data_IF_217926965870
#
_entry.id   IF_217926965870
#
_cell.length_a   1.000
_cell.length_b   1.000
_cell.length_c   1.000
_cell.angle_alpha   90.00
_cell.angle_beta   90.00
_cell.angle_gamma   90.00
#
_symmetry.space_group_name_H-M   'P 1'
#
loop_
_entity.id
_entity.type
_entity.pdbx_description
1 polymer ?
#
# COMPACT_ATOMS: atom_id res chain seq x y z
N UNK A 1 -52.78 43.03 -36.62
CA UNK A 1 -53.21 41.58 -36.56
C UNK A 1 -52.18 40.93 -36.22
N UNK A 2 -51.31 41.15 -35.04
CA UNK A 2 -50.08 40.33 -34.27
C UNK A 2 -50.03 39.27 -33.96
N UNK A 3 -50.07 37.85 -34.61
CA UNK A 3 -49.72 36.57 -34.62
C UNK A 3 -48.52 36.29 -33.39
N UNK A 4 -49.22 35.96 -32.06
CA UNK A 4 -47.91 35.68 -30.84
C UNK A 4 -48.01 34.55 -31.03
N UNK A 5 -46.44 33.98 -31.86
CA UNK A 5 -46.29 32.34 -31.50
C UNK A 5 -45.92 32.12 -30.12
N UNK A 6 -46.49 30.85 -29.24
CA UNK A 6 -46.35 30.33 -28.38
C UNK A 6 -44.61 29.96 -28.19
N UNK A 7 -43.97 30.43 -26.85
CA UNK A 7 -42.84 29.90 -26.21
C UNK A 7 -42.93 28.37 -25.89
N UNK A 8 -42.30 27.64 -26.43
CA UNK A 8 -42.31 25.97 -26.02
C UNK A 8 -41.86 25.94 -24.79
N UNK A 9 -41.84 25.98 -23.57
CA UNK A 9 -41.30 25.38 -22.44
C UNK A 9 -40.04 24.82 -22.61
N UNK A 10 -38.85 25.43 -22.06
CA UNK A 10 -37.45 23.92 -22.16
C UNK A 10 -37.66 22.55 -21.39
N UNK A 11 -37.65 21.91 -22.10
CA UNK A 11 -37.48 20.69 -21.51
C UNK A 11 -36.37 20.53 -20.36
N UNK A 12 -36.57 20.00 -19.55
CA UNK A 12 -35.12 19.87 -18.15
C UNK A 12 -34.03 19.06 -18.55
N UNK A 13 -32.95 19.37 -19.26
CA UNK A 13 -32.00 19.14 -19.16
C UNK A 13 -31.37 17.37 -18.65
N UNK A 14 -31.99 16.64 -19.34
CA UNK A 14 -31.60 15.16 -19.03
C UNK A 14 -30.41 14.98 -19.37
N UNK A 15 -29.74 14.42 -17.98
CA UNK A 15 -27.64 14.61 -18.00
C UNK A 15 -27.58 14.11 -19.39
N UNK A 16 -26.65 14.84 -20.01
CA UNK A 16 -26.34 15.01 -21.24
C UNK A 16 -26.00 13.25 -21.63
N UNK A 17 -25.63 12.94 -22.91
CA UNK A 17 -25.74 11.99 -23.42
C UNK A 17 -23.57 11.54 -23.27
N UNK A 18 -23.04 12.88 -23.00
CA UNK A 18 -21.72 13.07 -22.17
C UNK A 18 -21.03 12.78 -21.12
N UNK A 19 -22.12 13.14 -20.20
CA UNK A 19 -22.36 12.59 -18.96
C UNK A 19 -22.19 11.20 -18.52
N UNK A 20 -23.13 10.48 -19.11
CA UNK A 20 -23.44 9.57 -19.51
C UNK A 20 -22.08 8.30 -19.81
N UNK A 21 -21.62 8.78 -20.60
CA UNK A 21 -20.42 8.25 -21.27
C UNK A 21 -18.87 7.85 -20.30
N UNK A 22 -18.82 9.42 -20.06
CA UNK A 22 -17.83 9.83 -18.82
C UNK A 22 -18.39 8.68 -17.69
N UNK A 23 -18.91 8.62 -17.20
CA UNK A 23 -20.00 7.85 -15.80
C UNK A 23 -19.62 6.22 -16.15
N UNK A 24 -19.62 5.66 -17.31
CA UNK A 24 -19.84 4.17 -17.92
C UNK A 24 -18.07 4.37 -18.04
N UNK A 25 -17.28 4.80 -18.60
CA UNK A 25 -15.85 4.85 -18.71
C UNK A 25 -15.28 4.75 -17.05
N UNK A 26 -15.65 5.58 -16.04
CA UNK A 26 -15.46 5.51 -15.03
C UNK A 26 -15.58 4.26 -14.13
N UNK A 27 -16.97 4.16 -14.52
CA UNK A 27 -17.45 2.60 -13.63
C UNK A 27 -16.90 1.66 -14.68
N UNK A 28 -16.56 1.58 -15.74
CA UNK A 28 -15.40 -0.03 -16.19
C UNK A 28 -14.14 0.25 -15.84
N UNK A 29 -13.50 1.55 -15.61
CA UNK A 29 -12.25 1.43 -15.35
C UNK A 29 -12.24 0.85 -13.53
N UNK A 30 -13.35 1.08 -12.40
CA UNK A 30 -13.21 0.95 -11.66
C UNK A 30 -13.21 -0.30 -11.16
N UNK A 31 -14.16 -1.08 -12.25
CA UNK A 31 -14.33 -2.35 -12.48
C UNK A 31 -13.80 -3.18 -12.78
N UNK A 32 -12.60 -2.76 -14.00
CA UNK A 32 -11.16 -3.12 -14.30
C UNK A 32 -10.61 -2.88 -12.95
N UNK A 33 -10.13 -2.34 -12.46
CA UNK A 33 -9.90 -2.38 -11.07
C UNK A 33 -10.02 -3.68 -9.89
N UNK A 34 -11.56 -3.67 -9.53
CA UNK A 34 -11.95 -5.05 -9.11
C UNK A 34 -11.85 -6.49 -9.66
N UNK A 35 -11.90 -6.30 -10.82
CA UNK A 35 -11.23 -7.33 -11.73
C UNK A 35 -9.87 -7.55 -11.00
N UNK A 36 -9.65 -8.41 -10.23
CA UNK A 36 -8.17 -9.43 -10.32
C UNK A 36 -8.16 -9.84 -11.76
N UNK A 37 -7.37 -8.47 -12.65
CA UNK A 37 -7.21 -9.16 -14.24
C UNK A 37 -6.58 -10.42 -14.23
N UNK A 38 -6.47 -10.99 -15.25
CA UNK A 38 -5.52 -12.14 -15.55
C UNK A 38 -4.29 -12.30 -14.96
N UNK A 39 -3.93 -11.19 -14.18
CA UNK A 39 -2.64 -11.18 -13.40
C UNK A 39 -3.47 -11.34 -12.28
N UNK A 40 -3.06 -12.72 -11.58
CA UNK A 40 -4.04 -12.62 -10.07
C UNK A 40 -3.17 -12.00 -8.90
N UNK A 41 -3.17 -12.39 -7.62
CA UNK A 41 -2.51 -12.02 -6.17
C UNK A 41 -0.96 -11.64 -6.70
N UNK A 42 -0.86 -10.27 -6.22
CA UNK A 42 0.43 -9.76 -6.93
C UNK A 42 0.76 -8.89 -5.45
N UNK A 43 2.79 -8.99 -4.87
CA UNK A 43 2.81 -8.15 -3.54
C UNK A 43 3.87 -7.21 -4.51
N UNK A 44 4.03 -6.31 -3.69
CA UNK A 44 5.28 -5.05 -4.11
C UNK A 44 6.31 -5.68 -3.12
N UNK A 45 7.51 -6.01 -4.10
CA UNK A 45 8.71 -6.41 -3.32
C UNK A 45 9.90 -5.23 -3.48
N UNK A 46 10.26 -5.40 -2.17
CA UNK A 46 11.58 -3.75 -2.27
C UNK A 46 12.72 -4.67 -2.07
N UNK A 47 13.32 -4.85 -2.62
CA UNK A 47 15.26 -5.47 -2.54
C UNK A 47 16.20 -4.25 -1.64
N UNK A 48 16.93 -3.89 -1.11
CA UNK A 48 17.42 -3.09 -0.31
C UNK A 48 19.28 -3.38 0.33
N UNK A 49 20.01 -3.16 0.10
CA UNK A 49 21.38 -3.23 0.78
C UNK A 49 22.13 -2.27 1.70
N UNK A 50 20.94 -1.22 1.81
CA UNK A 50 21.26 -0.16 2.82
C UNK A 50 20.15 0.15 3.42
N UNK A 51 20.25 0.93 4.94
CA UNK A 51 19.62 1.70 5.13
C UNK A 51 18.15 2.05 4.58
N UNK A 52 16.85 1.84 5.37
CA UNK A 52 15.50 2.08 4.13
C UNK A 52 14.48 2.00 5.30
N UNK A 53 13.54 2.98 5.13
CA UNK A 53 11.61 3.33 5.51
C UNK A 53 11.45 2.43 4.89
N UNK A 54 10.37 1.58 5.09
CA UNK A 54 9.78 0.94 4.68
C UNK A 54 8.43 1.90 4.09
N UNK A 55 7.83 1.83 2.78
CA UNK A 55 6.98 2.10 2.44
C UNK A 55 5.52 1.22 2.86
N UNK A 56 4.25 2.33 3.02
CA UNK A 56 2.44 1.84 3.17
C UNK A 56 2.34 0.66 2.19
N UNK A 57 3.38 0.83 1.04
CA UNK A 57 2.94 0.43 -0.14
C UNK A 57 3.70 -1.10 -0.62
N UNK A 58 5.04 -1.02 0.25
CA UNK A 58 5.38 -2.26 0.04
C UNK A 58 4.75 -3.80 0.96
N UNK A 59 5.23 -4.94 0.49
CA UNK A 59 4.72 -6.26 0.94
C UNK A 59 5.40 -6.86 1.38
N UNK A 60 7.03 -7.15 0.78
CA UNK A 60 7.67 -7.86 1.03
C UNK A 60 9.11 -7.27 0.77
N UNK A 61 10.05 -6.90 2.05
CA UNK A 61 11.23 -6.49 1.85
C UNK A 61 12.43 -7.27 2.05
N UNK A 62 13.34 -7.59 0.85
CA UNK A 62 14.65 -8.25 0.77
C UNK A 62 15.67 -7.72 1.03
N UNK A 63 16.57 -7.90 2.11
CA UNK A 63 17.44 -7.45 2.96
C UNK A 63 18.48 -8.20 2.93
N UNK A 64 19.95 -7.53 2.28
CA UNK A 64 21.11 -7.77 2.90
C UNK A 64 21.56 -8.26 1.77
N UNK A 65 21.05 -8.34 0.29
CA UNK A 65 21.39 -8.51 -1.06
C UNK A 65 22.98 -8.11 -1.14
N UNK A 66 24.02 -8.70 -0.57
CA UNK A 66 25.51 -8.57 -0.51
C UNK A 66 26.24 -8.51 0.40
N UNK A 67 25.60 -9.18 1.87
CA UNK A 67 26.24 -9.36 3.28
C UNK A 67 25.99 -8.01 3.82
N UNK A 68 25.75 -7.04 3.83
CA UNK A 68 25.34 -5.74 4.79
C UNK A 68 24.72 -5.99 5.64
N UNK A 69 25.05 -5.49 6.80
CA UNK A 69 24.57 -5.13 8.00
C UNK A 69 23.81 -3.64 8.17
N UNK A 70 22.44 -3.43 8.42
CA UNK A 70 21.91 -2.63 8.31
C UNK A 70 20.51 -2.09 8.98
N UNK A 71 19.72 -0.97 9.40
CA UNK A 71 18.38 -1.01 9.92
C UNK A 71 17.41 -0.48 8.95
N UNK A 72 16.59 -1.47 8.79
CA UNK A 72 14.97 -0.73 8.42
C UNK A 72 14.64 0.05 9.01
N UNK A 73 13.92 0.22 9.00
CA UNK A 73 12.81 1.27 10.05
C UNK A 73 11.46 1.23 9.32
N UNK A 74 10.88 0.73 9.88
CA UNK A 74 9.22 0.68 10.24
C UNK A 74 8.46 2.43 10.04
N UNK A 75 7.21 2.40 9.30
CA UNK A 75 6.44 3.67 8.77
C UNK A 75 5.79 3.59 10.24
N UNK A 76 4.99 4.96 10.89
CA UNK A 76 4.58 5.30 11.80
C UNK A 76 3.41 4.08 11.70
N UNK A 77 3.28 3.30 12.92
CA UNK A 77 2.00 2.07 12.84
C UNK A 77 0.81 2.93 12.77
N UNK A 78 0.44 3.97 13.22
CA UNK A 78 -0.76 4.77 12.63
C UNK A 78 -1.25 5.04 11.35
N UNK A 79 -0.01 4.98 10.69
CA UNK A 79 -0.30 5.56 9.19
C UNK A 79 -0.18 3.94 8.13
N UNK A 80 -0.40 2.87 9.19
CA UNK A 80 0.17 1.38 8.75
C UNK A 80 -0.92 0.43 9.42
N UNK A 81 -2.56 1.10 9.93
CA UNK A 81 -3.09 0.13 10.48
C UNK A 81 -3.73 -0.99 9.57
N UNK A 82 -3.29 -2.27 10.45
CA UNK A 82 -3.47 -3.69 9.86
C UNK A 82 -2.64 -3.95 8.55
N UNK A 83 -1.90 -3.44 7.95
CA UNK A 83 -0.02 -3.85 7.51
C UNK A 83 0.44 -4.85 7.69
N UNK A 84 0.64 -6.16 6.55
CA UNK A 84 1.85 -6.87 7.09
C UNK A 84 2.54 -6.64 5.93
N UNK A 85 3.73 -6.83 6.74
CA UNK A 85 4.93 -6.73 5.89
C UNK A 85 6.04 -8.37 6.03
N UNK A 86 6.94 -8.76 5.20
CA UNK A 86 7.25 -9.76 5.22
C UNK A 86 8.40 -9.45 5.14
N UNK A 87 9.13 -9.10 6.46
CA UNK A 87 10.82 -9.00 6.16
C UNK A 87 11.92 -10.21 6.38
N UNK A 88 12.67 -9.99 5.36
CA UNK A 88 13.92 -11.31 5.28
C UNK A 88 15.21 -10.56 5.12
N UNK A 89 16.18 -11.24 5.59
CA UNK A 89 17.30 -11.51 5.37
C UNK A 89 17.94 -12.20 4.25
N UNK A 90 18.35 -11.81 3.67
CA UNK A 90 19.00 -12.74 2.65
C UNK A 90 20.45 -12.98 2.15
N UNK A 91 21.11 -12.18 2.82
CA UNK A 91 22.53 -11.92 3.67
C UNK A 91 22.88 -12.62 5.00
N UNK A 92 24.50 -12.70 4.91
CA UNK A 92 24.99 -13.30 6.32
C UNK A 92 25.14 -11.74 7.07
N UNK A 93 24.99 -10.45 6.83
CA UNK A 93 24.78 -9.48 7.76
C UNK A 93 23.80 -9.45 8.43
N UNK A 94 23.65 -8.59 9.63
CA UNK A 94 22.77 -8.32 10.89
C UNK A 94 21.62 -7.89 10.21
N UNK A 95 20.33 -7.82 9.75
CA UNK A 95 18.97 -6.97 9.91
C UNK A 95 18.80 -6.26 11.13
N UNK A 96 18.69 -5.12 11.68
CA UNK A 96 18.00 -4.73 12.63
C UNK A 96 16.30 -4.33 12.13
N UNK A 97 15.32 -4.22 12.28
CA UNK A 97 14.18 -3.65 12.29
C UNK A 97 13.51 -3.14 12.94
N UNK A 98 13.46 -1.83 13.30
CA UNK A 98 13.28 -0.95 13.92
C UNK A 98 11.78 0.23 13.81
N UNK A 99 11.60 -0.02 14.76
CA UNK A 99 9.85 1.23 15.37
C UNK A 99 9.96 2.46 14.65
N UNK A 100 8.94 2.91 14.39
CA UNK A 100 9.05 4.69 14.38
C UNK A 100 9.21 4.76 15.60
N UNK A 101 10.01 5.52 15.64
CA UNK A 101 10.76 6.21 17.06
C UNK A 101 10.86 5.79 18.45
N UNK A 102 9.64 5.26 18.76
CA UNK A 102 9.61 4.79 20.36
C UNK A 102 8.40 3.73 20.39
N UNK A 103 7.47 3.57 19.28
CA UNK A 103 6.85 2.47 18.65
C UNK A 103 7.73 1.10 18.89
N UNK A 104 6.69 0.57 19.10
CA UNK A 104 7.41 -1.42 19.93
C UNK A 104 6.51 -2.25 19.22
N UNK A 105 7.82 -3.30 19.12
CA UNK A 105 7.49 -4.63 18.13
C UNK A 105 7.52 -5.68 19.15
N UNK A 106 6.48 -6.31 19.50
CA UNK A 106 6.08 -7.12 20.95
C UNK A 106 7.01 -7.02 21.73
N UNK A 107 6.89 -5.27 22.32
CA UNK A 107 7.59 -4.78 23.17
C UNK A 107 8.38 -4.31 23.32
N UNK A 108 9.57 -4.68 22.39
CA UNK A 108 10.81 -4.04 22.12
C UNK A 108 10.66 -3.37 21.12
N UNK A 109 12.10 -2.47 20.96
CA UNK A 109 11.93 -1.33 20.07
C UNK A 109 12.13 -1.57 18.72
N UNK A 110 12.86 -3.13 18.61
CA UNK A 110 13.66 -3.35 17.65
C UNK A 110 13.52 -4.81 17.35
N UNK A 111 13.74 -5.58 15.75
CA UNK A 111 13.44 -6.83 16.03
C UNK A 111 14.83 -6.92 15.39
N UNK A 112 15.74 -7.86 15.67
CA UNK A 112 17.25 -8.89 14.91
C UNK A 112 16.89 -9.83 14.07
N UNK A 113 16.63 -10.14 12.83
CA UNK A 113 17.53 -10.84 12.05
C UNK A 113 19.05 -11.31 11.81
N UNK A 114 19.64 -12.13 12.46
CA UNK A 114 20.78 -12.30 11.94
C UNK A 114 21.57 -13.39 11.68
N UNK A 115 20.50 -14.44 10.86
CA UNK A 115 20.53 -15.68 10.23
C UNK A 115 20.37 -15.22 9.42
N UNK A 116 21.27 -15.85 7.79
CA UNK A 116 20.76 -16.04 6.20
C UNK A 116 19.73 -16.47 6.34
N UNK A 117 18.66 -16.14 5.37
CA UNK A 117 17.37 -16.50 4.67
C UNK A 117 16.34 -16.45 6.15
N UNK A 118 16.72 -16.13 7.15
CA UNK A 118 15.56 -15.57 8.34
C UNK A 118 14.82 -14.29 7.83
N UNK A 119 13.22 -14.64 8.26
CA UNK A 119 12.39 -14.02 8.06
C UNK A 119 11.60 -13.62 8.65
N UNK A 120 10.77 -12.64 9.36
CA UNK A 120 9.84 -12.35 10.20
C UNK A 120 8.10 -11.85 9.11
N UNK A 121 7.13 -11.70 10.00
CA UNK A 121 6.42 -11.52 9.66
C UNK A 121 5.74 -10.44 10.36
N UNK A 122 5.56 -9.14 10.03
CA UNK A 122 5.54 -7.84 10.53
C UNK A 122 3.54 -7.66 10.68
N UNK A 123 2.75 -7.56 11.72
CA UNK A 123 1.24 -6.80 11.30
C UNK A 123 1.38 -5.56 12.33
N UNK A 124 0.65 -4.42 11.86
CA UNK A 124 0.82 -3.05 12.62
C UNK A 124 -1.02 -3.31 13.02
N UNK A 125 -1.27 -2.78 14.53
CA UNK A 125 -2.23 -3.25 14.92
C UNK A 125 -3.03 -1.29 15.17
N UNK A 126 -1.99 -0.19 14.90
CA UNK A 126 -1.89 0.73 14.40
C UNK A 126 -1.56 1.62 15.65
N UNK A 127 -1.05 1.32 16.61
CA UNK A 127 -0.59 2.00 17.60
C UNK A 127 1.13 1.18 18.03
N UNK A 128 1.00 0.08 17.90
CA UNK A 128 2.23 -1.07 17.88
C UNK A 128 2.23 -1.86 16.77
N UNK A 129 3.32 -3.20 17.38
CA UNK A 129 4.28 -3.69 16.01
C UNK A 129 3.84 -5.52 16.39
N UNK A 130 3.40 -5.84 15.84
CA UNK A 130 3.56 -7.85 16.40
C UNK A 130 3.78 -8.62 15.46
N UNK A 131 4.68 -9.41 15.63
CA UNK A 131 5.20 -10.40 15.12
C UNK A 131 4.77 -11.60 15.22
N UNK A 132 4.07 -12.14 14.03
CA UNK A 132 2.99 -13.24 13.42
C UNK A 132 4.48 -14.68 13.51
#
# INVERSE_FOLDING_TARGET
MSIITPEIPSMPQGLRSEDVERLLISIREDLRQLSLGEKGFRVNIAAKTAAYTISVTDDVILCGAGNQTFTVTLPAASGATGKVYHIKNVGTGTITVDGNGSETIDGGITAILTVQYESITILSEGSEWFIL
#
